data_IF_789679672956
#
_entry.id   IF_789679672956
#
_cell.length_a   1.000
_cell.length_b   1.000
_cell.length_c   1.000
_cell.angle_alpha   90.00
_cell.angle_beta   90.00
_cell.angle_gamma   90.00
#
_symmetry.space_group_name_H-M   'P 1'
#
loop_
_entity.id
_entity.type
_entity.pdbx_description
1 polymer ?
#
# COMPACT_ATOMS: atom_id res chain seq x y z
N UNK A 1 -29.38 53.90 -37.78
CA UNK A 1 -28.00 52.90 -38.91
C UNK A 1 -26.54 53.28 -38.26
N UNK A 2 -26.59 54.45 -37.44
CA UNK A 2 -25.37 54.92 -36.91
C UNK A 2 -24.71 53.83 -35.73
N UNK A 3 -25.54 53.49 -35.12
CA UNK A 3 -25.13 52.61 -33.42
C UNK A 3 -24.72 50.87 -34.62
N UNK A 4 -25.32 50.14 -35.22
CA UNK A 4 -24.53 49.04 -35.99
C UNK A 4 -23.43 49.06 -36.03
N UNK A 5 -22.05 50.15 -37.39
CA UNK A 5 -21.32 50.46 -37.58
C UNK A 5 -20.02 50.62 -36.13
N UNK A 6 -20.83 50.87 -34.80
CA UNK A 6 -20.02 51.25 -33.78
C UNK A 6 -19.60 49.64 -32.89
N UNK A 7 -20.47 48.84 -33.32
CA UNK A 7 -20.68 48.06 -32.32
C UNK A 7 -20.29 46.78 -32.83
N UNK A 8 -20.08 47.21 -34.47
CA UNK A 8 -19.26 46.06 -35.58
C UNK A 8 -17.13 46.01 -35.39
N UNK A 9 -17.65 47.45 -35.21
CA UNK A 9 -15.52 47.90 -35.22
C UNK A 9 -15.30 47.42 -33.68
N UNK A 10 -15.99 47.48 -32.82
CA UNK A 10 -15.80 46.43 -31.51
C UNK A 10 -15.53 45.61 -31.50
N UNK A 11 -17.22 44.43 -31.73
CA UNK A 11 -16.40 43.48 -32.21
C UNK A 11 -15.10 42.87 -33.42
N UNK A 12 -14.90 43.44 -34.54
CA UNK A 12 -13.80 43.01 -34.84
C UNK A 12 -12.32 43.50 -34.15
N UNK A 13 -12.65 44.55 -33.16
CA UNK A 13 -11.31 44.80 -32.42
C UNK A 13 -11.17 44.18 -31.17
N UNK A 14 -11.81 43.15 -31.17
CA UNK A 14 -11.91 42.20 -29.76
C UNK A 14 -11.16 40.52 -30.73
N UNK A 15 -11.89 40.36 -32.09
CA UNK A 15 -11.39 39.02 -32.41
C UNK A 15 -10.08 39.40 -32.73
N UNK A 16 -9.41 40.42 -33.03
CA UNK A 16 -8.16 40.52 -33.78
C UNK A 16 -7.71 41.04 -32.35
N UNK A 17 -7.97 40.94 -30.92
CA UNK A 17 -7.36 41.13 -29.92
C UNK A 17 -7.11 39.53 -29.36
N UNK A 18 -8.11 38.72 -30.02
CA UNK A 18 -8.55 37.22 -29.74
C UNK A 18 -7.60 36.28 -30.36
N UNK A 19 -7.31 36.80 -31.48
CA UNK A 19 -6.19 36.39 -32.34
C UNK A 19 -4.90 36.62 -32.11
N UNK A 20 -4.27 37.97 -31.63
CA UNK A 20 -3.16 37.62 -30.94
C UNK A 20 -2.74 37.38 -29.91
N UNK A 21 -3.63 37.07 -29.35
CA UNK A 21 -3.22 36.00 -27.80
C UNK A 21 -2.99 34.49 -28.61
N UNK A 22 -3.73 34.21 -29.43
CA UNK A 22 -3.32 33.12 -30.14
C UNK A 22 -1.97 32.81 -31.00
N UNK A 23 -1.36 33.75 -31.14
CA UNK A 23 0.03 34.23 -32.10
C UNK A 23 0.67 34.04 -31.03
N UNK A 24 0.98 34.70 -30.12
CA UNK A 24 2.31 34.51 -29.04
C UNK A 24 2.17 33.55 -28.72
N UNK A 25 2.56 32.17 -29.24
CA UNK A 25 3.32 31.20 -28.70
C UNK A 25 3.63 31.25 -27.49
N UNK A 26 3.24 31.68 -26.35
CA UNK A 26 3.81 31.69 -25.27
C UNK A 26 4.73 29.56 -25.59
N UNK A 27 5.75 30.19 -25.17
CA UNK A 27 6.47 28.71 -24.71
C UNK A 27 6.46 28.31 -23.72
N UNK A 28 5.83 27.66 -23.38
CA UNK A 28 5.02 27.10 -22.17
C UNK A 28 6.55 26.44 -21.92
N UNK A 29 7.28 26.83 -21.14
CA UNK A 29 8.83 26.37 -20.56
C UNK A 29 7.91 25.28 -19.94
N UNK A 30 8.26 24.05 -20.82
CA UNK A 30 7.85 22.76 -19.99
C UNK A 30 8.63 22.36 -18.61
N UNK A 31 7.43 22.54 -17.67
CA UNK A 31 7.27 23.10 -16.21
C UNK A 31 8.16 21.95 -15.50
N UNK A 32 9.77 21.87 -14.70
CA UNK A 32 10.72 21.27 -14.70
C UNK A 32 10.00 20.52 -13.22
N UNK A 33 9.23 19.22 -13.51
CA UNK A 33 8.69 18.85 -11.22
C UNK A 33 9.88 18.66 -11.19
N UNK A 34 9.99 18.58 -10.03
CA UNK A 34 11.32 17.79 -8.75
C UNK A 34 10.29 17.14 -8.01
N UNK A 35 10.41 16.05 -7.57
CA UNK A 35 9.64 15.22 -6.22
C UNK A 35 11.03 14.67 -5.63
N UNK A 36 10.74 14.42 -4.40
CA UNK A 36 11.61 13.73 -3.61
C UNK A 36 10.83 12.10 -3.20
N UNK A 37 11.54 11.14 -3.48
CA UNK A 37 10.46 9.51 -2.96
C UNK A 37 11.53 9.05 -2.60
N UNK A 38 11.18 7.94 -1.62
CA UNK A 38 11.45 6.44 -0.96
C UNK A 38 11.13 5.69 -1.67
N UNK A 39 12.46 4.63 -2.33
CA UNK A 39 11.86 3.68 -2.79
C UNK A 39 12.68 2.31 -2.05
N UNK A 40 12.12 1.42 -2.44
CA UNK A 40 12.68 0.44 -1.16
C UNK A 40 13.64 -0.66 -2.18
N UNK A 41 14.37 -1.41 -1.59
CA UNK A 41 15.43 -2.48 -2.90
C UNK A 41 14.40 -3.55 -2.52
N UNK A 42 14.76 -4.00 -3.95
CA UNK A 42 14.09 -4.73 -4.87
C UNK A 42 12.41 -3.95 -5.60
N UNK A 43 12.41 -2.72 -5.16
CA UNK A 43 11.07 -2.59 -6.12
C UNK A 43 11.38 -2.35 -7.24
N UNK A 44 10.62 -2.09 -8.03
CA UNK A 44 10.00 -2.26 -9.79
C UNK A 44 8.81 -1.44 -9.92
N UNK A 45 9.24 -0.24 -10.24
CA UNK A 45 7.88 0.74 -10.22
C UNK A 45 7.72 1.03 -11.40
N UNK A 46 6.10 1.42 -12.24
CA UNK A 46 6.23 1.70 -13.57
C UNK A 46 5.72 3.12 -13.13
N UNK A 47 5.83 4.41 -13.84
CA UNK A 47 5.49 5.38 -13.56
C UNK A 47 5.22 5.97 -14.92
N UNK A 48 3.67 6.23 -14.68
CA UNK A 48 3.00 7.28 -15.77
C UNK A 48 3.42 8.74 -15.81
N UNK A 49 3.24 9.81 -16.31
CA UNK A 49 3.17 11.25 -16.26
C UNK A 49 2.11 12.01 -16.89
N UNK A 50 1.78 12.99 -16.24
CA UNK A 50 0.72 13.26 -16.42
C UNK A 50 1.11 14.67 -17.28
N UNK A 51 0.60 15.45 -18.69
CA UNK A 51 0.93 16.86 -19.13
C UNK A 51 2.56 16.75 -19.94
N UNK A 52 3.23 15.93 -19.48
CA UNK A 52 4.34 15.84 -20.01
C UNK A 52 4.70 15.39 -21.65
N UNK A 53 3.56 14.76 -21.94
CA UNK A 53 3.63 13.98 -23.23
C UNK A 53 4.36 13.04 -22.89
N UNK A 54 5.00 12.58 -24.66
CA UNK A 54 5.62 11.36 -25.18
C UNK A 54 6.95 11.41 -24.44
N UNK A 55 7.45 10.70 -23.94
CA UNK A 55 8.60 10.32 -23.35
C UNK A 55 9.78 10.46 -24.57
N UNK A 56 10.58 11.42 -24.30
CA UNK A 56 12.10 11.22 -25.30
C UNK A 56 13.01 10.29 -24.48
N UNK A 57 13.22 10.53 -23.22
CA UNK A 57 14.55 10.08 -22.37
C UNK A 57 13.60 9.84 -21.53
N UNK A 58 15.15 8.85 -20.82
CA UNK A 58 15.35 8.86 -19.02
C UNK A 58 16.60 8.57 -18.66
N UNK A 59 17.18 8.75 -17.56
CA UNK A 59 18.19 8.88 -17.28
C UNK A 59 18.17 8.60 -15.89
N UNK A 60 19.45 7.91 -14.89
CA UNK A 60 19.46 7.70 -13.67
C UNK A 60 20.48 8.37 -13.24
N UNK A 61 20.92 9.12 -12.44
CA UNK A 61 22.74 9.08 -11.82
C UNK A 61 23.66 8.21 -11.51
N UNK A 62 22.74 7.55 -10.96
CA UNK A 62 23.35 6.09 -10.59
C UNK A 62 22.45 4.94 -10.36
N UNK A 63 22.67 4.26 -12.14
CA UNK A 63 21.73 2.86 -12.34
C UNK A 63 21.87 1.97 -11.14
N UNK A 64 23.42 1.64 -10.72
CA UNK A 64 23.97 0.79 -9.57
C UNK A 64 22.64 0.56 -8.30
N UNK A 65 22.41 2.38 -7.89
CA UNK A 65 21.27 2.05 -7.20
C UNK A 65 19.46 1.81 -7.20
N UNK A 66 19.54 2.82 -8.37
CA UNK A 66 18.20 2.96 -9.36
C UNK A 66 18.32 3.13 -10.73
N UNK A 67 17.88 1.77 -11.56
CA UNK A 67 17.97 1.69 -12.73
C UNK A 67 16.69 2.05 -13.24
N UNK A 68 16.80 2.97 -14.03
CA UNK A 68 15.52 3.55 -14.96
C UNK A 68 15.38 3.36 -16.26
N UNK A 69 14.04 2.65 -17.01
CA UNK A 69 14.20 2.85 -18.74
C UNK A 69 12.55 3.43 -18.96
N UNK A 70 12.59 3.54 -20.29
CA UNK A 70 11.71 4.22 -21.15
C UNK A 70 10.63 2.90 -21.00
N UNK A 71 9.26 2.98 -20.80
CA UNK A 71 8.19 1.30 -21.08
C UNK A 71 7.17 2.42 -21.13
N UNK A 72 6.14 2.42 -22.52
CA UNK A 72 5.14 2.78 -22.85
C UNK A 72 5.10 4.09 -22.93
N UNK A 73 4.24 5.01 -22.30
CA UNK A 73 4.14 6.34 -22.10
C UNK A 73 4.45 6.94 -21.13
N UNK A 74 5.15 6.26 -20.25
CA UNK A 74 6.43 6.16 -19.22
C UNK A 74 7.57 5.92 -19.05
N UNK A 75 7.94 5.37 -17.66
CA UNK A 75 9.16 4.82 -17.17
C UNK A 75 9.08 3.55 -16.17
N UNK A 76 9.87 2.61 -15.92
CA UNK A 76 9.83 1.63 -15.51
C UNK A 76 11.06 2.22 -14.41
N UNK A 77 11.61 2.05 -13.27
CA UNK A 77 12.24 2.03 -12.09
C UNK A 77 12.59 0.81 -11.71
N UNK A 78 13.98 0.25 -11.24
CA UNK A 78 14.52 -0.96 -10.85
C UNK A 78 15.09 -0.71 -9.68
N UNK A 79 14.81 -0.65 -8.16
CA UNK A 79 15.92 -0.09 -6.80
C UNK A 79 16.46 -1.28 -6.89
N UNK A 80 17.75 -1.01 -6.74
CA UNK A 80 18.95 -2.01 -6.74
C UNK A 80 19.63 -2.42 -5.50
N UNK A 81 19.70 -1.32 -4.76
CA UNK A 81 20.80 -1.28 -3.67
C UNK A 81 20.37 -0.02 -2.91
N UNK A 82 20.52 0.16 -1.61
CA UNK A 82 20.86 1.16 -0.83
C UNK A 82 21.22 2.57 -0.87
N UNK A 83 21.21 3.50 -1.38
CA UNK A 83 21.76 4.65 -1.76
C UNK A 83 20.66 5.86 -2.44
N UNK A 84 21.42 6.87 -2.95
CA UNK A 84 20.87 8.32 -3.76
C UNK A 84 20.95 7.72 -5.12
N UNK A 85 19.88 8.30 -5.84
CA UNK A 85 19.59 8.65 -7.24
C UNK A 85 18.90 9.85 -7.35
N UNK A 86 19.67 10.30 -8.85
CA UNK A 86 18.09 11.40 -9.43
C UNK A 86 17.86 10.60 -10.79
N UNK A 87 16.58 10.62 -10.88
CA UNK A 87 16.20 10.07 -12.08
C UNK A 87 15.69 11.42 -12.89
N UNK A 88 16.22 11.70 -14.00
CA UNK A 88 15.52 12.62 -15.04
C UNK A 88 14.94 12.02 -15.94
N UNK A 89 13.37 12.38 -16.47
CA UNK A 89 12.85 12.02 -17.60
C UNK A 89 12.39 13.46 -18.25
N UNK A 90 12.91 13.49 -19.62
CA UNK A 90 12.33 14.34 -20.55
C UNK A 90 11.14 13.74 -21.36
N UNK A 91 10.39 14.44 -21.58
CA UNK A 91 9.04 14.15 -22.29
C UNK A 91 8.94 15.80 -23.89
N UNK A 92 7.80 15.14 -24.86
CA UNK A 92 7.56 16.48 -25.13
C UNK A 92 7.02 17.63 -24.84
N UNK A 93 6.64 17.42 -23.77
CA UNK A 93 6.20 18.96 -23.02
C UNK A 93 6.45 18.97 -21.77
N UNK A 94 7.75 18.60 -21.27
CA UNK A 94 7.87 19.23 -19.43
C UNK A 94 9.23 17.82 -18.93
N UNK A 95 9.34 18.01 -18.49
CA UNK A 95 10.07 17.12 -17.50
C UNK A 95 9.87 17.20 -16.23
N UNK A 96 10.32 15.85 -15.40
CA UNK A 96 10.21 15.34 -14.02
C UNK A 96 11.86 14.78 -13.60
N UNK A 97 11.86 14.87 -12.71
CA UNK A 97 13.14 14.64 -11.85
C UNK A 97 12.53 14.20 -10.27
N UNK A 98 13.12 13.19 -10.40
CA UNK A 98 12.76 12.42 -8.91
C UNK A 98 14.17 12.02 -7.93
N UNK A 99 13.95 12.95 -7.07
CA UNK A 99 15.36 12.66 -6.28
C UNK A 99 15.51 11.38 -5.48
N UNK A 100 15.61 10.77 -5.23
CA UNK A 100 15.56 8.77 -4.52
C UNK A 100 16.50 9.04 -3.88
N UNK A 101 15.87 8.09 -2.73
CA UNK A 101 16.66 7.48 -1.84
C UNK A 101 16.20 6.01 -1.44
N UNK A 102 16.71 5.23 -1.91
CA UNK A 102 16.58 3.89 -1.67
C UNK A 102 16.87 3.63 -0.49
N UNK A 103 16.19 2.67 0.59
CA UNK A 103 16.18 2.17 1.74
C UNK A 103 16.22 0.51 1.38
N UNK A 104 16.67 -0.18 2.45
CA UNK A 104 15.94 -1.31 3.26
C UNK A 104 14.33 -1.15 3.56
N UNK A 105 13.16 -1.92 3.38
CA UNK A 105 12.17 -2.44 4.13
C UNK A 105 12.32 -3.23 5.53
N UNK A 106 12.01 -2.24 6.60
CA UNK A 106 12.12 -2.16 8.01
C UNK A 106 10.92 -3.32 8.08
N UNK A 107 11.06 -4.82 8.23
CA UNK A 107 9.94 -5.31 8.13
C UNK A 107 10.58 -6.26 8.76
N UNK A 108 9.83 -6.99 10.43
CA UNK A 108 9.82 -7.61 11.10
C UNK A 108 9.00 -8.74 11.00
N UNK A 109 9.41 -10.07 11.31
CA UNK A 109 8.41 -11.23 10.75
C UNK A 109 8.54 -11.79 12.43
N UNK A 110 7.10 -12.29 12.42
CA UNK A 110 7.08 -13.12 14.17
C UNK A 110 7.31 -14.94 13.11
N UNK A 111 8.00 -15.85 13.38
CA UNK A 111 8.07 -17.03 12.87
C UNK A 111 6.99 -17.82 13.94
N UNK A 112 6.52 -18.91 13.15
CA UNK A 112 5.40 -20.30 13.81
C UNK A 112 6.06 -20.93 15.05
N UNK A 113 5.28 -20.93 16.02
CA UNK A 113 5.90 -21.46 17.16
C UNK A 113 5.39 -22.79 17.64
N UNK A 114 4.07 -23.51 17.10
CA UNK A 114 3.13 -24.36 17.49
C UNK A 114 2.84 -25.09 16.11
N UNK A 115 2.27 -26.63 15.83
CA UNK A 115 1.38 -27.18 15.41
C UNK A 115 -0.36 -26.68 15.67
N UNK A 116 -0.91 -27.02 14.56
CA UNK A 116 -1.95 -26.39 14.46
C UNK A 116 -2.04 -24.82 13.64
N UNK A 117 -3.06 -24.64 14.55
CA UNK A 117 -3.15 -22.73 14.06
C UNK A 117 -2.14 -22.48 14.66
N UNK A 118 -0.92 -22.15 14.30
CA UNK A 118 0.19 -20.85 14.79
C UNK A 118 -0.06 -19.41 14.07
N UNK A 119 0.10 -18.92 15.13
CA UNK A 119 -0.10 -16.89 15.09
C UNK A 119 1.26 -16.29 14.93
N UNK A 120 0.91 -15.77 13.63
CA UNK A 120 2.01 -15.07 12.87
C UNK A 120 1.88 -13.82 12.69
N UNK A 121 3.06 -13.24 12.57
CA UNK A 121 2.61 -11.62 12.16
C UNK A 121 4.01 -10.80 11.39
N UNK A 122 3.71 -9.84 10.57
CA UNK A 122 4.07 -8.65 10.53
C UNK A 122 4.51 -7.32 11.17
N UNK A 123 5.65 -6.68 11.35
CA UNK A 123 5.76 -5.61 11.94
C UNK A 123 6.33 -3.87 11.20
N UNK A 124 6.02 -3.39 10.49
CA UNK A 124 6.74 -2.16 9.71
C UNK A 124 7.04 -1.45 10.21
N UNK A 125 8.43 -1.51 10.95
CA UNK A 125 9.39 -0.62 11.84
C UNK A 125 9.30 0.42 11.28
N UNK A 126 9.46 0.61 9.89
CA UNK A 126 10.17 1.20 8.95
C UNK A 126 9.01 2.44 8.67
N UNK A 127 9.45 3.64 7.83
CA UNK A 127 8.40 4.80 7.58
C UNK A 127 7.48 4.54 6.65
N UNK A 128 6.90 4.05 6.04
CA UNK A 128 6.04 3.54 4.83
C UNK A 128 4.77 2.70 5.07
N UNK A 129 4.26 2.65 4.52
CA UNK A 129 2.74 1.85 4.05
C UNK A 129 3.43 0.98 2.85
N UNK A 130 3.09 -0.04 3.08
CA UNK A 130 2.61 -1.29 2.02
C UNK A 130 1.15 -2.32 1.88
N UNK A 131 0.46 -2.04 0.81
CA UNK A 131 -0.67 -2.52 0.48
C UNK A 131 -1.05 -4.07 0.49
N UNK A 132 -0.13 -4.69 0.18
CA UNK A 132 0.48 -5.77 0.61
C UNK A 132 2.14 -6.98 1.50
N UNK A 133 1.76 -7.10 2.25
CA UNK A 133 3.18 -7.98 2.63
C UNK A 133 2.87 -9.34 2.84
N UNK A 134 3.53 -10.46 1.88
CA UNK A 134 3.20 -11.47 2.02
C UNK A 134 4.64 -12.63 2.23
N UNK A 135 4.18 -13.86 3.51
CA UNK A 135 5.38 -14.16 4.05
C UNK A 135 5.46 -15.92 3.58
N UNK A 136 6.39 -15.94 2.94
CA UNK A 136 6.24 -17.79 2.50
C UNK A 136 7.46 -18.27 4.04
N UNK A 137 6.89 -19.04 4.51
CA UNK A 137 7.69 -19.77 5.83
C UNK A 137 8.40 -21.23 5.03
N UNK A 138 9.34 -21.26 5.50
CA UNK A 138 10.06 -22.88 5.19
C UNK A 138 10.31 -23.44 6.34
N UNK A 139 9.55 -24.71 6.57
CA UNK A 139 9.94 -25.36 7.53
C UNK A 139 10.55 -26.19 7.61
N UNK A 140 11.45 -26.68 8.52
CA UNK A 140 12.53 -28.13 8.68
C UNK A 140 12.25 -28.90 9.76
N UNK A 141 13.09 -29.96 9.34
CA UNK A 141 13.34 -30.58 10.30
C UNK A 141 14.85 -30.27 11.29
N UNK A 142 14.58 -31.41 12.32
CA UNK A 142 15.86 -31.08 13.00
C UNK A 142 17.02 -31.72 12.67
N UNK A 143 17.10 -32.24 11.57
CA UNK A 143 18.12 -32.31 10.20
C UNK A 143 18.53 -31.48 9.20
N UNK A 144 17.63 -30.52 9.44
CA UNK A 144 17.23 -29.76 8.30
C UNK A 144 17.19 -29.66 7.24
N UNK A 145 16.34 -30.90 6.69
CA UNK A 145 15.70 -31.22 5.86
C UNK A 145 14.13 -30.43 5.53
N UNK A 146 13.85 -30.09 4.19
CA UNK A 146 12.68 -29.19 4.05
C UNK A 146 11.53 -30.17 4.47
N UNK A 147 10.60 -29.28 5.46
CA UNK A 147 9.67 -30.38 5.90
C UNK A 147 8.33 -29.95 4.69
N UNK A 148 8.38 -28.33 4.17
CA UNK A 148 7.02 -27.83 3.88
C UNK A 148 7.42 -26.32 3.85
N UNK A 149 6.44 -25.75 2.84
CA UNK A 149 5.98 -24.32 2.83
C UNK A 149 5.12 -23.94 3.46
N UNK A 150 5.06 -23.00 3.71
CA UNK A 150 3.36 -22.27 4.40
C UNK A 150 3.15 -20.80 4.11
N UNK A 151 2.00 -19.77 3.34
CA UNK A 151 2.35 -18.74 3.50
C UNK A 151 0.77 -17.98 3.94
N UNK A 152 1.90 -16.82 4.15
CA UNK A 152 0.63 -15.99 4.98
C UNK A 152 0.44 -14.52 4.26
N UNK A 153 0.07 -13.79 4.19
CA UNK A 153 -0.83 -12.28 3.47
C UNK A 153 -1.25 -11.31 4.35
N UNK A 154 -0.29 -10.36 4.40
CA UNK A 154 -1.04 -9.16 5.24
C UNK A 154 -1.55 -8.13 4.49
N UNK A 155 -2.04 -7.38 4.82
CA UNK A 155 -2.54 -5.95 3.91
C UNK A 155 -2.85 -5.15 4.66
N UNK A 156 -2.26 -4.14 3.73
CA UNK A 156 -2.63 -2.65 4.50
C UNK A 156 -1.56 -2.21 5.79
N UNK A 157 -0.30 -2.27 6.20
CA UNK A 157 0.59 -2.32 6.88
C UNK A 157 1.62 -0.85 6.69
N UNK A 158 0.71 -0.48 7.89
CA UNK A 158 1.23 0.96 8.01
C UNK A 158 2.60 1.21 8.59
N UNK A 159 3.49 2.48 8.58
CA UNK A 159 4.09 2.86 9.17
C UNK A 159 3.92 2.61 11.02
N UNK A 160 4.88 1.94 11.48
CA UNK A 160 4.87 1.51 13.05
C UNK A 160 3.54 0.57 13.27
N UNK A 161 3.19 0.00 12.55
CA UNK A 161 2.02 -0.65 12.83
C UNK A 161 2.42 -2.43 12.49
N UNK A 162 1.72 -3.12 13.38
CA UNK A 162 1.48 -4.69 13.14
C UNK A 162 0.24 -4.86 12.63
N UNK A 163 0.54 -6.45 11.61
CA UNK A 163 -0.54 -7.03 11.58
C UNK A 163 -0.11 -8.77 11.83
N UNK A 164 -1.60 -9.14 12.22
CA UNK A 164 -1.50 -10.66 12.76
C UNK A 164 -1.55 -11.22 11.57
N UNK A 165 -1.67 -13.09 11.29
CA UNK A 165 -2.21 -13.77 10.81
C UNK A 165 -1.90 -15.11 11.33
N UNK A 166 -2.62 -16.35 10.53
CA UNK A 166 -2.60 -17.81 11.36
C UNK A 166 -2.12 -18.56 10.48
N UNK A 167 -1.57 -19.27 10.20
CA UNK A 167 -0.80 -20.59 9.36
C UNK A 167 -1.64 -21.67 10.18
N UNK A 168 -1.72 -22.83 9.44
CA UNK A 168 -2.38 -23.89 9.87
C UNK A 168 -1.44 -25.13 9.69
N UNK A 169 -0.46 -25.19 10.47
CA UNK A 169 0.66 -26.35 10.45
C UNK A 169 0.30 -28.06 10.94
N UNK A 170 -0.05 -28.96 9.92
CA UNK A 170 -0.89 -29.79 9.93
C UNK A 170 0.34 -30.76 10.97
N UNK A 171 -0.38 -31.66 11.98
CA UNK A 171 -0.22 -32.58 12.55
C UNK A 171 0.38 -33.68 11.83
N UNK A 172 0.45 -34.11 10.42
CA UNK A 172 0.85 -35.05 10.04
C UNK A 172 2.07 -34.67 8.66
N UNK A 173 2.05 -33.43 8.21
CA UNK A 173 2.97 -32.59 7.61
C UNK A 173 3.96 -32.37 8.33
N UNK A 174 3.87 -31.04 9.33
CA UNK A 174 4.61 -31.02 10.10
C UNK A 174 4.92 -31.52 11.73
N UNK A 175 4.84 -33.18 11.98
CA UNK A 175 4.83 -33.64 13.21
C UNK A 175 6.74 -33.52 13.13
N UNK A 176 7.43 -33.49 12.91
CA UNK A 176 8.91 -33.47 12.67
C UNK A 176 9.50 -32.02 13.11
N UNK A 177 8.89 -30.85 12.84
CA UNK A 177 8.99 -29.85 12.64
C UNK A 177 9.97 -29.08 13.93
N UNK A 178 11.48 -28.38 13.53
CA UNK A 178 11.99 -27.72 14.50
C UNK A 178 11.88 -26.31 13.88
N UNK A 179 10.46 -25.65 14.36
CA UNK A 179 10.61 -24.03 14.67
C UNK A 179 11.60 -23.15 14.86
N UNK A 180 13.07 -24.24 15.59
CA UNK A 180 14.10 -23.02 15.44
C UNK A 180 14.44 -22.75 14.44
N UNK A 181 14.62 -23.46 13.04
CA UNK A 181 15.10 -23.44 11.73
C UNK A 181 14.12 -22.71 10.55
N UNK A 182 12.91 -22.29 11.17
CA UNK A 182 11.91 -22.25 10.39
C UNK A 182 12.76 -20.80 9.80
N UNK A 183 13.11 -21.07 8.39
CA UNK A 183 13.11 -19.53 7.35
C UNK A 183 12.03 -18.96 7.18
N UNK A 184 12.16 -17.49 6.20
CA UNK A 184 11.32 -17.53 5.18
C UNK A 184 11.97 -16.25 4.58
N UNK A 185 10.84 -16.08 3.32
CA UNK A 185 10.72 -15.28 1.99
C UNK A 185 9.93 -14.03 2.24
N UNK A 186 10.04 -12.82 2.41
CA UNK A 186 9.19 -11.16 2.29
C UNK A 186 8.73 -11.39 0.77
N UNK A 187 7.74 -10.91 0.48
CA UNK A 187 7.36 -10.50 -0.71
C UNK A 187 6.28 -9.52 -0.21
N UNK A 188 6.25 -7.79 -1.06
CA UNK A 188 5.83 -6.73 -0.64
C UNK A 188 4.93 -6.08 -2.06
N UNK A 189 4.18 -5.21 -1.73
CA UNK A 189 3.15 -4.25 -2.56
C UNK A 189 3.45 -2.82 -2.01
N UNK A 190 3.36 -1.86 -2.93
CA UNK A 190 3.05 -0.47 -2.44
C UNK A 190 2.48 0.19 -3.40
N UNK A 191 1.54 0.88 -3.20
CA UNK A 191 1.12 2.28 -4.41
C UNK A 191 1.90 3.35 -3.91
N UNK A 192 2.98 4.32 -4.63
CA UNK A 192 3.36 5.35 -4.83
C UNK A 192 2.74 6.46 -5.23
N UNK A 193 1.79 6.47 -5.76
CA UNK A 193 0.25 6.99 -6.35
C UNK A 193 -0.45 7.42 -5.03
N UNK A 194 -0.72 6.38 -4.38
CA UNK A 194 -1.63 6.68 -3.33
C UNK A 194 -1.07 7.53 -2.15
N UNK A 195 -1.91 8.58 -1.81
CA UNK A 195 -1.29 9.11 0.04
C UNK A 195 -1.98 8.41 0.81
N UNK A 196 -1.53 8.16 2.00
CA UNK A 196 -1.81 6.97 3.15
C UNK A 196 -1.76 7.81 4.17
N UNK A 197 -3.06 8.37 4.91
CA UNK A 197 -3.18 8.93 6.70
C UNK A 197 -3.52 8.17 7.13
N UNK A 198 -3.20 8.15 8.56
CA UNK A 198 -3.53 7.30 10.01
C UNK A 198 -4.52 7.80 10.02
N UNK A 199 -5.95 7.33 10.26
CA UNK A 199 -7.09 7.67 10.44
C UNK A 199 -7.86 6.67 11.48
N UNK A 200 -7.11 5.56 12.07
CA UNK A 200 -7.46 5.19 13.10
C UNK A 200 -8.22 5.64 14.34
N UNK A 201 -8.27 6.92 14.76
CA UNK A 201 -8.49 7.86 15.56
C UNK A 201 -10.00 8.06 15.09
N UNK A 202 -10.33 8.22 13.72
CA UNK A 202 -11.61 8.58 12.96
C UNK A 202 -12.20 7.31 12.62
N UNK A 203 -11.92 5.64 12.72
CA UNK A 203 -12.77 4.95 12.71
C UNK A 203 -13.39 4.59 13.99
N UNK A 204 -14.34 4.07 14.49
CA UNK A 204 -15.24 3.46 15.83
C UNK A 204 -15.01 2.36 15.47
N UNK A 205 -14.19 1.09 15.96
CA UNK A 205 -14.81 -0.29 16.18
C UNK A 205 -15.35 -0.76 17.09
N UNK A 206 -16.81 -1.29 17.07
CA UNK A 206 -17.05 -2.06 18.16
C UNK A 206 -17.53 -3.37 17.68
N UNK A 207 -17.26 -4.50 18.47
CA UNK A 207 -17.43 -5.74 18.30
C UNK A 207 -18.51 -6.70 19.54
N UNK A 208 -19.57 -7.54 19.16
CA UNK A 208 -20.04 -8.39 19.76
C UNK A 208 -20.57 -9.64 19.29
N UNK A 209 -20.89 -10.69 20.16
CA UNK A 209 -20.83 -11.84 19.92
C UNK A 209 -22.41 -12.36 19.83
N UNK A 210 -22.42 -13.01 18.58
CA UNK A 210 -24.17 -13.95 19.06
C UNK A 210 -23.96 -14.84 18.07
N UNK A 211 -24.56 -15.96 18.79
CA UNK A 211 -24.91 -17.04 17.29
C UNK A 211 -23.53 -18.17 17.17
N UNK A 212 -22.55 -17.81 18.70
CA UNK A 212 -21.10 -18.42 17.69
C UNK A 212 -20.53 -17.42 17.21
N UNK A 213 -20.51 -16.34 16.99
CA UNK A 213 -19.57 -15.69 15.67
C UNK A 213 -19.54 -14.10 16.60
N UNK A 214 -18.34 -13.55 16.19
CA UNK A 214 -18.05 -12.39 16.44
C UNK A 214 -18.91 -11.38 15.35
N UNK A 215 -19.25 -10.59 15.66
CA UNK A 215 -20.15 -9.08 14.70
C UNK A 215 -19.03 -8.47 14.69
N UNK A 216 -17.99 -7.92 14.19
CA UNK A 216 -17.09 -6.65 14.12
C UNK A 216 -17.75 -5.82 12.71
N UNK A 217 -18.13 -4.38 13.82
CA UNK A 217 -18.69 -3.38 13.15
C UNK A 217 -17.70 -2.07 12.94
N UNK A 218 -17.53 -1.33 11.91
CA UNK A 218 -16.09 -0.47 11.56
C UNK A 218 -17.84 0.63 10.84
N UNK A 219 -17.16 2.04 11.76
CA UNK A 219 -17.74 2.90 11.07
C UNK A 219 -16.92 4.32 11.13
N UNK A 220 -17.60 5.49 10.45
CA UNK A 220 -16.40 6.38 10.11
C UNK A 220 -17.29 7.67 9.61
N UNK A 221 -16.52 8.92 10.06
CA UNK A 221 -17.34 10.09 9.93
C UNK A 221 -16.68 10.79 8.75
N UNK A 222 -16.61 10.39 7.52
CA UNK A 222 -16.04 10.85 6.57
C UNK A 222 -16.40 11.71 5.46
N UNK A 223 -16.77 12.78 5.25
CA UNK A 223 -17.34 13.65 4.04
C UNK A 223 -16.21 13.52 2.76
N UNK A 224 -14.92 13.08 2.58
CA UNK A 224 -14.25 13.80 1.31
C UNK A 224 -14.15 12.77 0.58
N UNK A 225 -13.38 12.83 -0.65
CA UNK A 225 -13.16 11.71 -1.77
C UNK A 225 -11.72 10.86 -1.33
N UNK A 226 -11.98 9.53 -1.91
CA UNK A 226 -11.35 7.99 -1.79
C UNK A 226 -11.97 7.29 -0.55
N UNK A 227 -11.16 6.43 0.09
CA UNK A 227 -11.89 5.46 1.02
C UNK A 227 -11.44 5.17 2.05
N UNK A 228 -12.00 5.23 3.24
CA UNK A 228 -11.01 4.43 4.29
C UNK A 228 -10.96 2.75 4.50
N UNK A 229 -9.62 2.54 4.47
CA UNK A 229 -9.15 0.77 4.63
C UNK A 229 -9.60 0.99 6.79
N UNK A 230 -10.10 -0.19 6.82
CA UNK A 230 -10.45 -0.56 8.13
C UNK A 230 -10.40 -1.51 8.48
N UNK A 231 -8.64 -1.71 9.39
CA UNK A 231 -8.33 -3.47 9.62
C UNK A 231 -8.23 -3.58 11.14
N UNK A 232 -8.28 -4.77 11.20
CA UNK A 232 -8.30 -4.94 13.13
C UNK A 232 -8.30 -6.80 12.51
N UNK A 233 -7.29 -7.47 14.05
CA UNK A 233 -7.41 -8.71 14.46
C UNK A 233 -8.75 -9.17 15.34
N UNK A 234 -9.13 -10.31 14.88
CA UNK A 234 -10.09 -10.91 16.42
C UNK A 234 -8.66 -11.91 17.05
N UNK A 235 -8.66 -11.84 18.08
CA UNK A 235 -7.99 -13.11 18.75
C UNK A 235 -8.89 -13.70 19.74
N UNK A 236 -8.67 -15.09 19.07
CA UNK A 236 -9.45 -16.27 20.32
C UNK A 236 -8.61 -17.18 20.96
N UNK A 237 -9.47 -17.46 22.24
CA UNK A 237 -8.53 -18.02 23.78
C UNK A 237 -9.35 -19.07 23.70
N UNK A 238 -8.67 -20.03 24.41
CA UNK A 238 -9.08 -21.71 25.07
C UNK A 238 -9.40 -21.00 26.70
N UNK A 239 -9.91 -22.02 26.85
CA UNK A 239 -10.32 -21.93 28.73
C UNK A 239 -8.86 -21.86 29.96
N UNK A 240 -7.56 -22.09 28.64
CA UNK A 240 -6.52 -21.59 29.66
C UNK A 240 -5.76 -20.21 29.31
N UNK A 241 -6.19 -19.79 28.44
CA UNK A 241 -6.18 -18.28 28.06
C UNK A 241 -5.25 -18.07 26.88
N UNK A 242 -4.44 -19.35 26.44
CA UNK A 242 -3.52 -19.41 24.88
C UNK A 242 -4.55 -18.95 23.75
N UNK A 243 -3.88 -18.38 23.00
CA UNK A 243 -4.41 -17.64 21.84
C UNK A 243 -4.85 -19.45 21.35
N UNK A 244 -5.81 -19.49 20.18
CA UNK A 244 -5.77 -20.63 19.76
C UNK A 244 -5.95 -20.29 18.06
N UNK A 245 -6.58 -19.07 17.91
CA UNK A 245 -6.71 -18.64 16.53
C UNK A 245 -6.69 -16.98 16.42
N UNK A 246 -6.25 -16.78 15.09
CA UNK A 246 -6.15 -15.62 14.83
C UNK A 246 -6.60 -14.84 13.58
N UNK A 247 -7.83 -14.26 13.58
CA UNK A 247 -8.22 -14.03 12.08
C UNK A 247 -8.09 -12.22 11.88
N UNK A 248 -7.29 -11.84 11.17
CA UNK A 248 -7.38 -10.41 10.81
C UNK A 248 -8.33 -10.43 9.50
N UNK A 249 -9.12 -9.13 9.84
CA UNK A 249 -9.72 -9.01 8.59
C UNK A 249 -9.77 -7.06 8.15
N UNK A 250 -10.38 -6.60 7.54
CA UNK A 250 -10.67 -5.35 6.78
C UNK A 250 -11.79 -5.12 6.71
N UNK A 251 -12.35 -3.68 6.20
CA UNK A 251 -13.24 -2.88 5.40
C UNK A 251 -13.08 -2.20 4.97
N UNK A 252 -13.52 -1.78 3.39
CA UNK A 252 -13.52 -0.54 2.87
C UNK A 252 -14.88 0.36 2.90
N UNK A 253 -14.40 1.48 3.62
CA UNK A 253 -15.41 2.75 4.22
C UNK A 253 -15.47 3.65 2.92
N UNK A 254 -16.21 4.10 2.56
CA UNK A 254 -16.79 4.95 1.13
C UNK A 254 -17.66 5.99 2.24
N UNK A 255 -17.68 7.68 1.53
CA UNK A 255 -18.68 8.42 2.05
C UNK A 255 -19.90 8.45 1.49
N UNK A 256 -20.35 7.29 1.07
CA UNK A 256 -21.86 6.45 0.66
C UNK A 256 -21.91 5.03 2.01
N UNK A 257 -21.35 4.50 2.18
CA UNK A 257 -21.20 3.54 3.07
C UNK A 257 -20.10 3.58 3.83
N UNK A 258 -20.90 4.29 4.89
CA UNK A 258 -19.50 4.75 6.22
C UNK A 258 -19.61 3.61 7.42
N UNK A 259 -20.15 2.59 7.15
CA UNK A 259 -20.51 1.39 8.33
C UNK A 259 -20.56 -0.19 7.61
N UNK A 260 -19.62 -0.92 8.26
CA UNK A 260 -19.79 -2.02 7.82
C UNK A 260 -19.95 -3.07 9.02
N UNK A 261 -20.48 -4.18 8.64
CA UNK A 261 -20.31 -5.22 10.15
C UNK A 261 -19.65 -6.23 9.17
N UNK A 262 -19.24 -7.42 9.59
CA UNK A 262 -18.68 -8.32 9.47
C UNK A 262 -18.39 -9.38 10.36
N UNK A 263 -19.07 -10.76 9.98
CA UNK A 263 -19.33 -11.95 11.62
C UNK A 263 -18.17 -12.95 11.15
N UNK A 264 -17.67 -12.92 11.97
CA UNK A 264 -16.18 -13.77 12.37
C UNK A 264 -16.76 -15.00 12.80
N UNK A 265 -16.85 -16.30 12.63
CA UNK A 265 -17.34 -17.85 13.26
C UNK A 265 -16.24 -17.94 14.61
N UNK A 266 -16.23 -18.09 15.95
CA UNK A 266 -15.60 -18.68 16.77
C UNK A 266 -15.31 -19.74 16.35
N UNK A 267 -14.17 -20.04 16.80
CA UNK A 267 -13.33 -21.82 16.95
C UNK A 267 -14.35 -22.72 17.88
N UNK A 268 -14.08 -23.67 17.73
CA UNK A 268 -15.17 -24.64 18.78
C UNK A 268 -14.42 -24.29 19.62
N UNK A 269 -12.80 -24.66 20.02
CA UNK A 269 -12.08 -24.33 20.99
C UNK A 269 -12.23 -23.15 21.83
N UNK A 270 -12.29 -22.31 21.30
CA UNK A 270 -12.87 -21.02 22.10
C UNK A 270 -13.55 -20.66 22.97
N UNK A 271 -13.23 -19.69 24.37
CA UNK A 271 -13.89 -19.77 25.25
C UNK A 271 -14.20 -18.81 25.06
N UNK A 272 -12.85 -17.22 24.83
CA UNK A 272 -13.24 -16.10 24.44
C UNK A 272 -12.55 -15.55 23.00
N UNK A 273 -13.03 -14.21 23.15
CA UNK A 273 -12.45 -13.40 22.16
C UNK A 273 -11.84 -11.63 22.38
N UNK A 274 -10.84 -11.38 21.67
CA UNK A 274 -10.62 -10.05 21.81
C UNK A 274 -10.33 -9.06 20.59
N UNK A 275 -10.77 -7.74 20.41
CA UNK A 275 -10.56 -7.14 19.20
C UNK A 275 -9.46 -5.96 19.37
N UNK A 276 -8.39 -6.37 18.79
CA UNK A 276 -6.90 -6.09 18.61
C UNK A 276 -6.65 -5.26 17.38
N UNK A 277 -5.54 -4.85 17.15
CA UNK A 277 -4.65 -4.19 15.87
C UNK A 277 -5.89 -3.74 15.34
N UNK A 278 -6.55 -2.66 16.28
CA UNK A 278 -7.50 -1.75 14.86
C UNK A 278 -6.65 -0.67 14.67
N UNK A 279 -6.45 -0.45 13.10
CA UNK A 279 -5.86 0.39 12.40
C UNK A 279 -6.84 0.87 11.35
N UNK A 280 -6.73 2.46 10.52
CA UNK A 280 -7.64 2.33 9.39
C UNK A 280 -6.78 3.41 9.11
N UNK A 281 -6.41 4.10 7.55
CA UNK A 281 -5.96 4.54 6.86
C UNK A 281 -6.35 5.20 5.46
N UNK A 282 -6.60 6.50 5.39
CA UNK A 282 -7.65 7.22 4.38
C UNK A 282 -6.74 7.04 3.29
N UNK A 283 -7.00 6.43 2.04
CA UNK A 283 -6.51 6.03 1.03
C UNK A 283 -7.21 7.99 -0.02
N UNK A 284 -6.55 8.84 0.05
CA UNK A 284 -6.19 10.11 -1.56
C UNK A 284 -6.07 9.60 -2.81
N UNK A 285 -6.26 9.94 -3.87
CA UNK A 285 -5.99 9.73 -4.79
C UNK A 285 -5.44 11.06 -5.83
#
# INVERSE_FOLDING_TARGET
MKNRKKSMKCLIALMVMAMAFCVTGVNAQAAKKTQKVTFFVGEKIQHSFIGMGKVKSVKSSNSKVVAAKKYKNGIVTESKKKGKATITTKGTRGSYVYKVTVKNPDIKVSLPTNLGDSVVSVKNDGSGYFDSISVLYHLYDAAGNELGTEREFYNCVGSKKIAYGSIYLSKYRYANADFSKTTYEINWNRSLRAKFKDYTKKVKFTATESNGKVNVKTSMSYKGKGYVYAGYSVFFYDAAGNVVEVRDSYHFLYKKQKTKTYSISKPYDAVSWKLVNKRAYLETR
#
